data_IF_772642539013
#
_entry.id   IF_772642539013
#
_cell.length_a   1.000
_cell.length_b   1.000
_cell.length_c   1.000
_cell.angle_alpha   90.00
_cell.angle_beta   90.00
_cell.angle_gamma   90.00
#
_symmetry.space_group_name_H-M   'P 1'
#
loop_
_entity.id
_entity.type
_entity.pdbx_description
1 polymer ?
#
# COMPACT_ATOMS: atom_id res chain seq x y z
N UNK A 1 16.33 -50.63 2.10
CA UNK A 1 15.50 -49.55 1.12
C UNK A 1 14.89 -48.48 1.98
N UNK A 2 15.07 -48.36 3.17
CA UNK A 2 14.33 -46.95 3.85
C UNK A 2 14.85 -45.71 4.03
N UNK A 3 16.31 -46.13 4.03
CA UNK A 3 16.84 -44.31 4.44
C UNK A 3 16.66 -43.19 3.12
N UNK A 4 16.66 -44.32 1.86
CA UNK A 4 17.35 -43.07 0.90
C UNK A 4 15.57 -42.24 0.42
N UNK A 5 14.18 -42.71 0.96
CA UNK A 5 13.16 -42.44 1.00
C UNK A 5 12.84 -40.89 2.02
N UNK A 6 13.82 -41.07 2.90
CA UNK A 6 13.54 -39.36 3.91
C UNK A 6 14.66 -38.58 3.63
N UNK A 7 15.37 -38.59 2.96
CA UNK A 7 15.99 -37.30 1.83
C UNK A 7 15.51 -36.89 0.88
N UNK A 8 14.40 -37.54 0.36
CA UNK A 8 13.67 -36.66 -1.23
C UNK A 8 12.97 -35.57 -0.55
N UNK A 9 12.17 -35.96 0.65
CA UNK A 9 11.11 -35.18 1.31
C UNK A 9 11.41 -33.69 1.78
N UNK A 10 12.66 -33.70 1.84
CA UNK A 10 13.30 -32.34 2.55
C UNK A 10 13.67 -31.56 1.18
N UNK A 11 13.96 -31.96 0.13
CA UNK A 11 14.39 -30.71 -0.92
C UNK A 11 13.20 -30.41 -2.17
N UNK A 12 11.85 -31.08 -1.54
CA UNK A 12 10.42 -31.06 -1.82
C UNK A 12 10.05 -29.73 -1.11
N UNK A 13 10.41 -29.12 0.29
CA UNK A 13 9.93 -28.25 0.80
C UNK A 13 10.45 -27.42 0.59
N UNK A 14 11.88 -26.81 0.63
CA UNK A 14 12.83 -26.23 0.23
C UNK A 14 12.37 -24.74 -0.89
N UNK A 15 11.69 -25.86 -2.05
CA UNK A 15 11.71 -25.16 -3.15
C UNK A 15 10.23 -24.01 -3.26
N UNK A 16 9.35 -24.08 -1.74
CA UNK A 16 8.38 -23.49 -2.18
C UNK A 16 8.43 -22.33 -1.15
N UNK A 17 9.67 -21.89 -0.65
CA UNK A 17 9.96 -20.69 0.02
C UNK A 17 10.53 -19.68 -1.29
N UNK A 18 10.91 -20.21 -2.25
CA UNK A 18 10.76 -19.01 -3.32
C UNK A 18 9.85 -18.10 -3.74
N UNK A 19 8.99 -17.99 -2.92
CA UNK A 19 8.14 -16.15 -3.40
C UNK A 19 9.03 -15.04 -3.96
N UNK A 20 9.13 -15.35 -5.00
CA UNK A 20 10.20 -14.08 -5.25
C UNK A 20 8.91 -12.73 -4.64
N UNK A 21 9.83 -12.42 -3.50
CA UNK A 21 9.10 -10.91 -3.09
C UNK A 21 9.30 -10.03 -4.08
N UNK A 22 8.30 -10.27 -5.21
CA UNK A 22 8.02 -9.54 -6.07
C UNK A 22 8.02 -7.79 -5.53
N UNK A 23 8.87 -6.85 -5.53
CA UNK A 23 9.15 -5.79 -5.11
C UNK A 23 7.15 -5.21 -5.13
N UNK A 24 6.62 -4.89 -4.04
CA UNK A 24 5.34 -4.01 -4.35
C UNK A 24 5.88 -2.54 -4.51
N UNK A 25 5.14 -2.56 -5.77
CA UNK A 25 5.07 -0.88 -6.19
C UNK A 25 4.14 0.09 -5.21
N UNK A 26 5.09 0.76 -4.21
CA UNK A 26 4.29 1.92 -3.29
C UNK A 26 2.88 2.55 -4.51
N UNK A 27 2.21 2.84 -3.41
CA UNK A 27 1.05 3.53 -4.52
C UNK A 27 1.00 4.71 -3.48
N UNK A 28 0.43 6.12 -4.19
CA UNK A 28 -0.29 7.13 -3.69
C UNK A 28 -1.88 7.41 -4.05
N UNK A 29 -2.88 7.61 -2.95
CA UNK A 29 -3.90 8.23 -3.35
C UNK A 29 -4.05 9.33 -2.67
N UNK A 30 -4.78 10.08 -3.81
CA UNK A 30 -5.24 11.51 -3.64
C UNK A 30 -6.22 11.56 -2.90
N UNK A 31 -6.91 13.27 -2.29
CA UNK A 31 -8.25 13.25 -1.77
C UNK A 31 -9.06 13.89 -3.59
N UNK A 32 -9.85 14.63 -3.17
CA UNK A 32 -10.82 15.45 -4.33
C UNK A 32 -10.30 16.12 -5.06
N UNK A 33 -9.87 16.93 -3.98
CA UNK A 33 -9.07 18.25 -4.25
C UNK A 33 -8.01 18.10 -5.64
N UNK A 34 -7.05 17.19 -5.92
CA UNK A 34 -6.48 16.60 -6.56
C UNK A 34 -5.51 16.43 -6.75
N UNK A 35 -3.98 15.66 -7.98
CA UNK A 35 -3.02 16.20 -7.46
C UNK A 35 -2.55 16.99 -7.84
N UNK A 36 -2.53 18.59 -8.49
CA UNK A 36 -2.26 19.83 -8.74
C UNK A 36 -3.17 20.66 -8.20
N UNK A 37 -3.21 20.67 -6.76
CA UNK A 37 -4.38 21.55 -6.12
C UNK A 37 -3.66 23.45 -5.91
N UNK A 38 -1.61 22.66 -6.61
CA UNK A 38 -0.95 24.10 -6.30
C UNK A 38 -0.67 24.37 -4.13
N UNK A 39 -1.50 22.79 -3.84
CA UNK A 39 -1.38 23.24 -1.62
C UNK A 39 -0.78 21.81 -1.38
N UNK A 40 -1.22 21.20 -0.52
CA UNK A 40 -0.53 20.07 -0.32
C UNK A 40 -0.61 19.03 -1.09
N UNK A 41 -1.59 18.98 -2.07
CA UNK A 41 -1.86 17.09 -2.52
C UNK A 41 0.11 17.53 -3.33
N UNK A 42 0.14 18.91 -4.46
CA UNK A 42 0.83 18.94 -5.32
C UNK A 42 2.16 19.17 -4.48
N UNK A 43 2.59 19.10 -3.10
CA UNK A 43 3.68 19.49 -2.60
C UNK A 43 3.58 18.12 -2.32
N UNK A 44 2.90 17.10 -1.79
CA UNK A 44 3.55 15.42 -1.62
C UNK A 44 3.78 14.88 -3.00
N UNK A 45 3.19 14.91 -4.15
CA UNK A 45 3.57 14.64 -5.44
C UNK A 45 4.94 14.92 -5.74
N UNK A 46 5.31 16.57 -5.89
CA UNK A 46 6.87 16.84 -6.01
C UNK A 46 7.61 16.75 -5.37
N UNK A 47 7.38 16.81 -4.04
CA UNK A 47 8.72 16.40 -2.77
C UNK A 47 8.69 15.06 -1.99
N UNK A 48 7.59 14.09 -3.06
CA UNK A 48 7.56 12.79 -1.78
C UNK A 48 7.53 12.01 -3.38
N UNK A 49 6.71 12.28 -4.37
CA UNK A 49 6.42 10.84 -5.59
C UNK A 49 7.19 11.03 -6.37
N UNK A 50 7.31 12.29 -6.56
CA UNK A 50 8.68 12.58 -8.00
C UNK A 50 10.54 12.44 -7.25
N UNK A 51 10.79 12.69 -6.54
CA UNK A 51 11.63 12.31 -5.40
C UNK A 51 12.00 10.94 -5.23
N UNK A 52 10.86 9.84 -5.16
CA UNK A 52 11.08 8.64 -4.95
C UNK A 52 11.45 8.28 -5.58
N UNK A 53 10.39 8.20 -7.33
CA UNK A 53 10.86 7.50 -8.33
C UNK A 53 12.28 8.18 -9.10
N UNK A 54 12.77 9.17 -8.69
CA UNK A 54 14.21 9.51 -9.40
C UNK A 54 14.86 9.19 -8.32
N UNK A 55 15.08 8.89 -7.22
CA UNK A 55 16.13 8.20 -6.03
C UNK A 55 15.87 6.92 -6.16
N UNK A 56 14.75 6.05 -6.50
CA UNK A 56 14.91 4.49 -6.36
C UNK A 56 14.77 4.22 -7.58
N UNK A 57 14.23 4.58 -9.04
CA UNK A 57 14.26 3.87 -10.15
C UNK A 57 13.05 3.26 -9.89
N UNK A 58 11.87 4.04 -8.74
CA UNK A 58 10.70 2.89 -8.78
C UNK A 58 9.49 3.75 -9.36
N UNK A 59 8.70 3.67 -9.92
CA UNK A 59 7.34 3.94 -10.31
C UNK A 59 6.76 3.95 -9.43
N UNK A 60 6.31 4.74 -8.44
CA UNK A 60 4.92 4.75 -7.70
C UNK A 60 3.83 4.82 -8.39
N UNK A 61 2.75 4.32 -8.15
CA UNK A 61 1.28 3.82 -8.93
C UNK A 61 0.73 5.29 -8.23
N UNK A 62 -0.13 5.97 -8.89
CA UNK A 62 -0.92 7.44 -8.39
C UNK A 62 -2.43 6.49 -8.74
N UNK A 63 -3.54 7.08 -7.89
CA UNK A 63 -4.80 7.35 -8.23
C UNK A 63 -5.16 8.84 -7.30
N UNK A 64 -6.24 9.68 -8.41
CA UNK A 64 -6.71 10.59 -8.19
C UNK A 64 -8.30 10.55 -8.05
N UNK A 65 -8.79 10.51 -6.80
CA UNK A 65 -10.46 10.41 -6.95
C UNK A 65 -11.36 11.53 -7.38
N UNK A 66 -12.44 11.53 -8.22
CA UNK A 66 -13.06 12.57 -8.49
C UNK A 66 -14.34 12.57 -7.29
N UNK A 67 -14.49 11.73 -6.59
CA UNK A 67 -15.30 11.62 -5.35
C UNK A 67 -15.12 10.56 -3.89
N UNK A 68 -15.55 11.02 -2.75
CA UNK A 68 -15.48 10.04 -1.85
C UNK A 68 -15.98 8.41 -2.26
N UNK A 69 -16.71 7.92 -3.23
CA UNK A 69 -16.54 6.77 -3.68
C UNK A 69 -15.54 5.89 -4.17
N UNK A 70 -15.42 7.40 -4.76
CA UNK A 70 -14.12 6.40 -5.62
C UNK A 70 -12.69 6.39 -4.53
N UNK A 71 -12.88 6.80 -3.32
CA UNK A 71 -11.68 6.63 -2.51
C UNK A 71 -11.31 5.35 -1.99
N UNK A 72 -12.19 4.63 -2.10
CA UNK A 72 -12.47 3.00 -1.29
C UNK A 72 -12.04 2.39 -2.66
N UNK A 73 -12.42 2.27 -3.73
CA UNK A 73 -12.39 1.65 -5.04
C UNK A 73 -11.21 1.68 -5.15
N UNK A 74 -10.45 2.74 -5.53
CA UNK A 74 -9.30 3.42 -5.43
C UNK A 74 -8.26 2.93 -4.70
N UNK A 75 -8.84 2.89 -3.09
CA UNK A 75 -7.49 1.60 -2.07
C UNK A 75 -7.79 0.17 -2.71
N UNK A 76 -9.01 -0.02 -2.58
CA UNK A 76 -9.36 -1.67 -3.36
C UNK A 76 -8.50 -2.00 -4.37
N UNK A 77 -8.37 -1.09 -5.40
CA UNK A 77 -7.70 -1.48 -6.36
C UNK A 77 -6.00 -1.80 -6.48
N UNK A 78 -5.63 -0.50 -5.80
CA UNK A 78 -4.49 -0.68 -5.21
C UNK A 78 -3.85 -1.88 -4.91
N UNK A 79 -4.47 -2.34 -3.68
CA UNK A 79 -3.97 -3.72 -2.85
C UNK A 79 -4.59 -4.25 -3.27
N UNK A 80 -5.47 -4.60 -4.43
CA UNK A 80 -5.52 -5.96 -4.92
C UNK A 80 -4.77 -6.18 -6.14
N UNK A 81 -3.78 -5.28 -6.48
CA UNK A 81 -2.40 -5.11 -7.57
C UNK A 81 -1.39 -5.26 -6.60
N UNK A 82 -1.14 -5.60 -5.38
CA UNK A 82 -0.40 -5.80 -4.54
C UNK A 82 0.54 -4.48 -4.23
N UNK A 83 -0.19 -3.56 -4.93
CA UNK A 83 0.89 -2.24 -4.12
C UNK A 83 0.93 -1.63 -3.00
N UNK A 84 1.83 -1.54 -2.58
CA UNK A 84 2.22 -1.49 -0.93
C UNK A 84 3.75 -0.80 -0.62
N UNK A 85 4.02 -0.27 0.48
CA UNK A 85 2.98 0.68 1.15
C UNK A 85 2.30 1.68 0.13
N UNK A 86 0.91 1.85 0.72
CA UNK A 86 -0.34 2.60 -0.19
C UNK A 86 -0.16 3.96 1.08
N UNK A 87 -0.24 5.56 -0.09
CA UNK A 87 0.01 6.20 1.00
C UNK A 87 -0.93 7.07 0.62
N UNK A 88 -2.51 7.18 1.69
CA UNK A 88 -3.37 8.15 1.44
C UNK A 88 -3.00 9.37 1.70
N UNK A 89 -3.33 10.62 0.70
CA UNK A 89 -3.49 12.22 1.35
C UNK A 89 -4.72 12.81 1.80
N UNK A 90 -4.49 13.35 2.65
CA UNK A 90 -5.86 14.07 3.13
C UNK A 90 -6.31 13.73 4.20
N UNK A 91 -7.09 14.76 5.09
CA UNK A 91 -7.80 14.32 6.03
C UNK A 91 -8.92 13.52 6.36
N UNK A 92 -10.38 13.27 5.15
CA UNK A 92 -10.88 12.56 5.13
C UNK A 92 -11.34 11.47 5.17
N UNK A 93 -9.42 10.48 4.82
CA UNK A 93 -8.99 9.07 4.33
C UNK A 93 -9.76 8.14 5.37
N UNK A 94 -9.58 8.68 6.50
CA UNK A 94 -9.75 7.25 7.58
C UNK A 94 -10.45 6.36 7.30
N UNK A 95 -12.12 6.38 7.68
CA UNK A 95 -12.77 5.50 7.10
C UNK A 95 -13.09 4.61 5.65
N UNK A 96 -12.00 5.47 4.89
CA UNK A 96 -12.07 4.44 3.34
C UNK A 96 -10.76 3.62 3.76
N UNK A 97 -9.31 3.73 4.40
CA UNK A 97 -8.12 3.22 4.45
C UNK A 97 -8.40 1.97 5.54
N UNK A 98 -9.53 2.21 6.83
CA UNK A 98 -10.09 1.45 7.75
C UNK A 98 -10.39 -0.27 7.10
N UNK A 99 -11.75 0.44 6.74
CA UNK A 99 -12.03 -0.65 4.91
C UNK A 99 -10.96 -1.43 4.66
N UNK A 100 -10.44 -0.82 3.39
CA UNK A 100 -9.39 -1.58 2.99
C UNK A 100 -8.23 -2.28 3.75
N UNK A 101 -7.94 -1.35 4.52
CA UNK A 101 -7.07 -2.47 5.95
C UNK A 101 -7.18 -3.73 6.39
N UNK A 102 -8.64 -3.32 6.53
CA UNK A 102 -9.56 -4.98 7.01
C UNK A 102 -9.45 -6.07 5.66
N UNK A 103 -9.76 -5.26 4.57
CA UNK A 103 -9.51 -6.45 3.43
C UNK A 103 -8.40 -6.97 3.02
N UNK A 104 -7.23 -6.33 3.10
CA UNK A 104 -6.09 -6.57 2.54
C UNK A 104 -4.96 -6.27 3.87
N UNK A 105 -5.13 -7.23 4.71
CA UNK A 105 -4.60 -7.30 6.02
C UNK A 105 -3.07 -7.32 5.51
N UNK A 106 -1.87 -7.67 4.21
CA UNK A 106 -0.81 -7.90 4.49
C UNK A 106 -0.06 -6.80 3.36
N UNK A 107 -1.07 -5.48 3.38
CA UNK A 107 -0.92 -4.05 2.26
C UNK A 107 -1.13 -3.33 4.01
N UNK A 108 0.28 -2.78 3.31
CA UNK A 108 0.51 -1.27 4.79
C UNK A 108 0.06 -0.09 3.70
N UNK A 109 -0.89 0.32 4.85
CA UNK A 109 -1.41 1.82 4.24
C UNK A 109 -1.33 2.83 5.62
N UNK A 110 -0.35 4.02 4.81
CA UNK A 110 -0.52 5.43 6.02
C UNK A 110 -1.40 6.92 5.31
N UNK A 111 -1.80 7.54 6.32
CA UNK A 111 -2.67 8.54 6.28
C UNK A 111 -1.31 9.79 6.56
N UNK A 112 -1.33 10.56 5.42
CA UNK A 112 -0.61 11.84 5.64
C UNK A 112 -1.84 13.07 5.52
N UNK A 113 -1.50 13.41 7.14
CA UNK A 113 -2.41 15.12 7.26
C UNK A 113 -3.78 14.59 7.61
N UNK A 114 -3.50 13.30 8.59
CA UNK A 114 -4.64 12.88 9.78
C UNK A 114 -4.46 13.14 11.10
N UNK A 115 -5.67 13.71 11.70
CA UNK A 115 -5.32 13.80 13.38
C UNK A 115 -6.20 13.07 14.03
N UNK A 116 -5.77 12.59 15.45
CA UNK A 116 -6.40 11.49 16.47
C UNK A 116 -6.87 10.40 16.36
N UNK A 117 -7.81 9.70 16.55
CA UNK A 117 -7.75 8.42 16.90
C UNK A 117 -7.68 7.74 15.67
N UNK A 118 -8.25 7.75 14.62
CA UNK A 118 -8.40 7.14 13.49
C UNK A 118 -6.81 6.67 13.00
N UNK A 119 -5.86 7.79 13.64
CA UNK A 119 -4.27 6.94 12.94
C UNK A 119 -3.78 5.66 13.69
N UNK A 120 -4.75 6.04 15.36
CA UNK A 120 -3.91 4.67 16.30
C UNK A 120 -4.97 3.19 15.80
N UNK A 121 -6.22 3.60 15.28
CA UNK A 121 -6.21 2.26 14.79
C UNK A 121 -6.14 1.89 13.93
N UNK A 122 -5.58 2.44 13.05
CA UNK A 122 -4.88 2.45 11.61
C UNK A 122 -3.42 0.94 11.47
N UNK A 123 -2.78 1.85 12.54
CA UNK A 123 -1.99 1.36 12.60
C UNK A 123 -1.61 -0.10 13.82
N UNK A 124 -2.62 -0.08 14.63
CA UNK A 124 -3.16 -1.25 15.06
C UNK A 124 -3.63 -2.54 14.04
N UNK A 125 -4.46 -2.19 13.12
CA UNK A 125 -4.46 -2.55 12.57
C UNK A 125 -3.99 -3.66 11.41
N UNK A 126 -2.28 -3.11 11.77
CA UNK A 126 -1.33 -3.09 10.75
C UNK A 126 0.25 -4.24 11.29
N UNK A 127 -0.48 -4.12 12.59
CA UNK A 127 0.68 -4.09 13.85
C UNK A 127 0.37 -5.28 14.48
N UNK A 128 -0.63 -6.31 14.19
CA UNK A 128 -1.25 -7.57 14.96
C UNK A 128 -1.26 -8.71 13.89
#
# INVERSE_FOLDING_TARGET
MTKVLKLATVAALTLSALSAQAASEPAVIYDTAGKFDKSFNEAVFRNGVELYNKDKGIKVKEFEPQNEAQREQGLRRLASRGNGPIVAVGFNMGSAVEKAATEFPNTQFTIIDMVGQAQRTIHRLQGA
#
